data_IF_388245242401
#
_entry.id   IF_388245242401
#
_cell.length_a   1.000
_cell.length_b   1.000
_cell.length_c   1.000
_cell.angle_alpha   90.00
_cell.angle_beta   90.00
_cell.angle_gamma   90.00
#
_symmetry.space_group_name_H-M   'P 1'
#
loop_
_entity.id
_entity.type
_entity.pdbx_description
1 polymer ?
#
# COMPACT_ATOMS: atom_id res chain seq x y z
N UNK A 1 -4.59 15.75 13.18
CA UNK A 1 -2.66 16.12 12.67
C UNK A 1 -2.38 17.01 12.00
N UNK A 2 -1.15 18.23 12.39
CA UNK A 2 -0.93 19.49 12.42
C UNK A 2 0.04 18.99 10.50
N UNK A 3 0.19 19.97 10.16
CA UNK A 3 0.65 20.24 9.17
C UNK A 3 1.76 21.35 9.01
N UNK A 4 2.54 21.71 8.42
CA UNK A 4 3.90 22.56 8.43
C UNK A 4 4.88 22.45 7.02
N UNK A 5 5.36 23.43 6.78
CA UNK A 5 5.75 23.59 5.30
C UNK A 5 6.97 24.61 5.50
N UNK A 6 8.30 23.69 4.82
CA UNK A 6 9.10 24.24 5.26
C UNK A 6 10.30 25.01 4.58
N UNK A 7 9.89 26.00 3.48
CA UNK A 7 10.67 27.30 3.21
C UNK A 7 10.11 28.75 2.60
N UNK A 8 9.08 28.60 2.79
CA UNK A 8 8.26 29.46 2.81
C UNK A 8 7.03 29.20 4.40
N UNK A 9 7.66 29.34 5.56
CA UNK A 9 6.90 28.88 6.24
C UNK A 9 5.72 29.73 6.94
N UNK A 10 4.65 29.46 5.82
CA UNK A 10 3.22 29.72 5.95
C UNK A 10 2.30 28.02 6.43
N UNK A 11 2.62 28.13 7.89
CA UNK A 11 1.62 27.19 8.42
C UNK A 11 -0.11 26.89 8.59
N UNK A 12 -0.25 26.05 7.64
CA UNK A 12 -1.87 25.63 7.64
C UNK A 12 -2.03 24.63 8.68
N UNK A 13 -2.69 25.06 10.00
CA UNK A 13 -3.40 23.71 10.29
C UNK A 13 -4.85 23.38 10.27
N UNK A 14 -4.40 21.82 9.46
CA UNK A 14 -5.75 21.58 9.16
C UNK A 14 -6.23 20.55 10.55
N UNK A 15 -7.16 20.40 11.32
CA UNK A 15 -7.85 19.55 12.13
C UNK A 15 -8.64 18.54 11.72
N UNK A 16 -8.27 17.38 11.94
CA UNK A 16 -8.95 16.38 11.76
C UNK A 16 -8.64 15.38 13.14
N UNK A 17 -9.85 15.58 13.38
CA UNK A 17 -10.24 14.80 15.04
C UNK A 17 -9.79 13.12 14.92
N UNK A 18 -8.98 12.40 15.40
CA UNK A 18 -8.75 11.62 15.65
C UNK A 18 -9.91 10.71 16.84
N UNK A 19 -10.87 10.45 16.83
CA UNK A 19 -12.03 10.15 17.71
C UNK A 19 -11.63 8.87 18.21
N UNK A 20 -10.83 8.73 19.50
CA UNK A 20 -10.89 7.50 20.27
C UNK A 20 -11.07 8.27 21.88
N UNK A 21 -10.95 9.58 22.16
CA UNK A 21 -11.73 9.77 23.92
C UNK A 21 -12.26 11.35 23.62
N UNK A 22 -13.24 10.82 24.49
CA UNK A 22 -14.54 12.11 24.50
C UNK A 22 -13.65 13.51 24.88
N UNK A 23 -12.90 13.88 24.53
CA UNK A 23 -12.66 15.30 25.15
C UNK A 23 -12.98 15.68 26.11
N UNK A 24 -12.96 16.52 27.38
CA UNK A 24 -13.55 17.32 28.92
C UNK A 24 -13.80 18.85 27.91
N UNK A 25 -13.47 19.19 26.83
CA UNK A 25 -13.67 20.04 26.47
C UNK A 25 -13.87 19.73 24.72
N UNK A 26 -14.67 20.29 23.80
CA UNK A 26 -14.73 20.53 22.40
C UNK A 26 -13.26 21.70 22.13
N UNK A 27 -12.64 21.38 21.67
CA UNK A 27 -11.49 21.83 21.13
C UNK A 27 -12.53 23.00 20.22
N UNK A 28 -11.95 24.64 20.36
CA UNK A 28 -12.75 25.62 19.65
C UNK A 28 -12.13 25.94 18.33
N UNK A 29 -12.31 26.32 17.53
CA UNK A 29 -11.23 26.82 16.56
C UNK A 29 -10.45 27.48 16.56
N UNK A 30 -10.05 28.56 18.10
CA UNK A 30 -9.31 29.39 18.39
C UNK A 30 -8.16 28.73 19.06
N UNK A 31 -8.75 27.18 19.43
CA UNK A 31 -7.53 26.35 20.22
C UNK A 31 -6.65 26.24 19.54
N UNK A 32 -5.27 26.61 19.55
CA UNK A 32 -3.93 26.41 19.52
C UNK A 32 -2.81 25.36 20.12
N UNK A 33 -2.43 24.51 19.36
CA UNK A 33 -1.14 23.76 20.29
C UNK A 33 -0.24 24.49 20.22
N UNK A 34 0.58 24.48 21.76
CA UNK A 34 2.19 24.59 21.64
C UNK A 34 2.60 23.48 21.31
N UNK A 35 3.32 23.28 20.23
CA UNK A 35 3.87 22.75 19.17
C UNK A 35 5.78 22.71 19.92
N UNK A 36 6.44 21.53 20.22
CA UNK A 36 7.95 21.77 20.09
C UNK A 36 8.36 21.83 18.29
N UNK A 37 8.98 22.43 18.01
CA UNK A 37 9.63 22.27 16.97
C UNK A 37 11.09 22.45 16.91
N UNK A 38 11.47 21.33 16.03
CA UNK A 38 13.17 21.11 15.61
C UNK A 38 13.24 20.80 14.21
N UNK A 39 14.63 21.49 13.80
CA UNK A 39 14.33 20.97 12.58
C UNK A 39 16.40 20.60 12.48
N UNK A 40 17.16 20.67 11.31
CA UNK A 40 18.38 19.89 11.36
C UNK A 40 18.40 20.37 9.82
N UNK A 41 19.83 20.30 9.43
CA UNK A 41 20.60 20.97 8.11
C UNK A 41 21.89 20.63 8.57
N UNK A 42 22.86 20.49 7.05
CA UNK A 42 24.23 19.93 7.08
C UNK A 42 24.33 18.87 7.02
N UNK A 43 25.37 18.36 7.50
CA UNK A 43 25.83 16.72 7.02
C UNK A 43 24.87 16.07 8.59
N UNK A 44 23.94 14.97 8.06
CA UNK A 44 22.95 14.93 8.71
C UNK A 44 23.37 13.32 9.71
N UNK A 45 24.60 12.93 9.10
CA UNK A 45 25.07 11.64 9.90
C UNK A 45 25.79 11.62 10.65
N UNK A 46 26.04 12.58 11.12
CA UNK A 46 27.53 13.09 12.53
C UNK A 46 27.02 14.30 13.02
N UNK A 47 27.16 13.91 13.84
CA UNK A 47 27.09 15.67 15.29
C UNK A 47 28.02 16.51 14.65
N UNK A 48 28.97 16.50 14.31
CA UNK A 48 29.77 17.23 13.63
C UNK A 48 29.63 18.27 12.15
N UNK A 49 29.00 19.00 11.89
CA UNK A 49 28.74 19.70 10.97
C UNK A 49 27.01 19.68 10.59
N UNK A 50 26.84 19.35 11.77
CA UNK A 50 24.88 18.97 11.91
C UNK A 50 24.25 20.24 12.59
N UNK A 51 23.75 20.86 12.10
CA UNK A 51 23.22 22.52 12.88
C UNK A 51 21.57 22.17 13.51
N UNK A 52 21.43 21.90 14.18
CA UNK A 52 20.21 21.65 15.28
C UNK A 52 19.26 22.95 15.42
N UNK A 53 18.08 23.14 15.02
CA UNK A 53 17.21 24.48 15.83
C UNK A 53 16.05 24.11 16.50
N UNK A 54 15.97 24.26 17.48
CA UNK A 54 14.61 24.02 18.46
C UNK A 54 13.91 25.48 19.17
N UNK A 55 12.56 25.39 19.17
CA UNK A 55 11.93 26.41 19.86
C UNK A 55 10.20 25.93 19.59
N UNK A 56 9.32 26.68 20.43
CA UNK A 56 8.15 26.41 20.53
C UNK A 56 7.24 27.21 19.62
N UNK A 57 6.90 26.72 18.80
CA UNK A 57 5.19 27.22 18.47
C UNK A 57 4.21 27.53 18.46
N UNK A 58 3.86 28.65 19.12
CA UNK A 58 2.81 28.89 20.26
C UNK A 58 1.82 30.33 19.10
N UNK A 59 2.21 30.33 17.84
CA UNK A 59 0.96 30.80 17.32
C UNK A 59 0.84 30.40 15.65
N UNK A 60 -0.36 30.40 14.77
CA UNK A 60 -0.84 29.56 13.64
C UNK A 60 0.44 29.75 12.98
N UNK A 61 0.88 31.00 12.70
CA UNK A 61 2.11 30.91 11.76
C UNK A 61 3.10 31.72 12.07
N UNK A 62 4.54 31.69 11.82
CA UNK A 62 5.41 31.86 12.56
C UNK A 62 6.12 32.12 11.05
N UNK A 63 7.22 33.22 11.35
CA UNK A 63 8.86 33.23 9.97
C UNK A 63 9.60 33.38 10.37
N UNK A 64 10.66 32.86 10.32
CA UNK A 64 12.01 32.89 11.16
C UNK A 64 12.69 33.15 9.52
N UNK A 65 13.94 33.96 9.53
CA UNK A 65 15.23 33.32 9.26
C UNK A 65 16.43 32.93 9.48
N UNK A 66 16.99 31.37 8.80
CA UNK A 66 18.05 30.84 9.44
C UNK A 66 19.72 31.46 7.79
N UNK A 67 20.29 32.28 8.07
CA UNK A 67 21.31 32.61 7.60
C UNK A 67 22.24 31.46 7.33
N UNK A 68 22.30 30.36 8.33
CA UNK A 68 23.33 29.63 7.86
C UNK A 68 22.99 28.27 7.04
N UNK A 69 21.14 28.42 6.64
CA UNK A 69 20.95 27.47 6.11
C UNK A 69 20.89 27.65 4.15
N UNK A 70 21.84 27.03 3.83
CA UNK A 70 21.98 27.06 2.48
C UNK A 70 20.87 26.79 1.65
N UNK A 71 20.14 26.99 0.34
CA UNK A 71 19.60 26.68 -0.19
C UNK A 71 20.06 25.98 -0.94
N UNK A 72 21.06 25.43 -1.25
CA UNK A 72 21.56 24.12 -1.78
C UNK A 72 21.37 22.82 -1.22
N UNK A 73 20.96 22.70 0.57
CA UNK A 73 21.07 21.71 1.71
C UNK A 73 19.32 21.56 1.78
N UNK A 74 19.24 20.19 1.90
CA UNK A 74 18.10 19.70 2.35
C UNK A 74 17.94 19.77 4.23
N UNK A 75 16.47 20.35 4.11
CA UNK A 75 16.05 20.86 5.96
C UNK A 75 15.46 19.63 6.14
N UNK A 76 15.89 18.90 7.25
CA UNK A 76 14.65 18.02 7.77
C UNK A 76 13.96 18.34 9.44
N UNK A 77 12.66 18.42 9.05
CA UNK A 77 12.06 19.31 10.42
C UNK A 77 11.48 17.55 10.88
N UNK A 78 11.30 17.31 12.42
CA UNK A 78 10.77 17.13 13.16
C UNK A 78 12.23 15.67 13.28
N UNK A 79 13.34 15.84 13.29
CA UNK A 79 14.63 14.90 13.23
C UNK A 79 14.00 13.61 14.09
N UNK A 80 14.58 12.32 13.35
CA UNK A 80 14.65 11.24 14.32
C UNK A 80 12.84 11.22 14.30
N UNK A 81 12.07 11.62 13.97
CA UNK A 81 10.50 11.64 14.13
C UNK A 81 9.95 11.01 15.76
N UNK A 82 10.31 12.58 16.42
CA UNK A 82 10.66 12.74 17.87
C UNK A 82 8.59 13.56 18.64
N UNK A 83 8.52 13.60 17.62
CA UNK A 83 7.03 14.41 17.72
C UNK A 83 5.79 13.88 16.67
N UNK A 84 4.88 13.70 17.49
CA UNK A 84 3.25 13.01 16.63
C UNK A 84 2.76 14.03 15.68
N UNK A 85 3.70 14.54 15.05
CA UNK A 85 3.65 15.62 13.49
C UNK A 85 3.75 15.30 12.68
N UNK A 86 2.98 15.67 11.35
CA UNK A 86 3.02 15.36 10.53
C UNK A 86 4.26 16.93 9.36
N UNK A 87 5.19 16.35 8.79
CA UNK A 87 5.90 17.82 8.12
C UNK A 87 6.22 17.65 6.47
N UNK A 88 5.33 18.97 6.38
CA UNK A 88 5.31 19.16 4.38
C UNK A 88 6.61 19.91 4.44
N UNK A 89 6.84 20.08 3.26
CA UNK A 89 8.01 20.86 2.51
C UNK A 89 7.54 21.85 0.83
N UNK A 90 8.74 22.60 0.79
CA UNK A 90 8.24 23.14 -0.30
C UNK A 90 8.65 22.02 -1.21
N UNK A 91 7.94 22.40 -2.34
CA UNK A 91 8.64 21.52 -4.07
C UNK A 91 10.00 21.19 -3.83
N UNK A 92 10.99 22.42 -3.21
CA UNK A 92 12.51 22.55 -3.80
C UNK A 92 13.06 21.77 -2.72
N UNK A 93 12.89 21.51 -1.23
CA UNK A 93 12.92 20.82 -0.21
C UNK A 93 12.94 18.97 -0.26
N UNK A 94 11.49 19.24 -0.68
CA UNK A 94 10.79 17.68 -1.21
C UNK A 94 12.47 16.91 -2.49
N UNK A 95 12.49 17.42 -3.19
CA UNK A 95 13.07 17.10 -4.47
C UNK A 95 14.92 17.25 -4.27
N UNK A 96 15.15 18.17 -2.64
CA UNK A 96 16.22 17.67 -2.06
C UNK A 96 16.21 16.03 -1.28
N UNK A 97 15.23 15.98 -0.66
CA UNK A 97 15.17 14.75 -0.12
C UNK A 97 15.50 13.55 -0.46
N UNK A 98 14.14 13.55 -1.55
CA UNK A 98 14.60 13.06 -2.70
C UNK A 98 15.73 12.31 -3.03
N UNK A 99 16.55 13.46 -3.86
CA UNK A 99 18.06 12.81 -4.05
C UNK A 99 18.35 12.38 -3.01
N UNK A 100 18.59 12.77 -1.94
CA UNK A 100 19.28 12.42 -0.78
C UNK A 100 18.80 11.22 -0.31
N UNK A 101 17.62 10.72 -0.53
CA UNK A 101 17.38 9.19 -0.28
C UNK A 101 18.18 8.32 -1.37
N UNK A 102 18.22 8.63 -2.49
CA UNK A 102 18.05 8.06 -3.58
C UNK A 102 19.99 7.88 -3.85
N UNK A 103 20.51 8.97 -3.41
CA UNK A 103 22.25 8.68 -3.27
C UNK A 103 22.71 8.32 -2.11
N UNK A 104 22.30 8.61 -0.89
CA UNK A 104 23.02 8.52 0.35
C UNK A 104 21.59 8.29 1.51
N UNK A 105 20.83 7.33 1.26
CA UNK A 105 19.55 7.29 2.26
C UNK A 105 20.42 7.57 3.95
N UNK A 106 21.46 6.36 4.41
CA UNK A 106 21.59 6.37 5.55
C UNK A 106 22.29 7.91 6.50
N UNK A 107 22.74 9.16 5.40
CA UNK A 107 22.56 10.11 6.29
C UNK A 107 21.25 10.49 6.60
N UNK A 108 20.01 9.89 6.30
CA UNK A 108 19.09 10.44 7.24
C UNK A 108 18.61 9.25 8.27
N UNK A 109 18.24 9.94 9.62
CA UNK A 109 18.32 8.27 10.56
C UNK A 109 17.24 7.47 9.86
N UNK A 110 16.97 6.48 10.00
CA UNK A 110 16.02 5.77 9.71
C UNK A 110 14.57 5.67 10.18
N UNK A 111 14.61 6.53 11.41
CA UNK A 111 12.97 7.29 11.96
C UNK A 111 12.30 8.39 10.84
N UNK A 112 13.66 9.46 10.54
CA UNK A 112 13.03 10.65 9.94
C UNK A 112 12.96 10.03 8.50
N UNK A 113 13.75 8.28 7.80
CA UNK A 113 12.87 7.91 5.88
C UNK A 113 11.50 7.29 6.84
N UNK A 114 11.64 6.59 8.31
CA UNK A 114 9.88 6.48 8.39
C UNK A 114 8.69 7.89 8.57
N UNK A 115 9.35 8.83 8.80
CA UNK A 115 8.75 10.42 8.98
C UNK A 115 8.37 10.75 7.35
N UNK A 116 9.33 10.61 6.59
CA UNK A 116 9.51 10.85 5.25
C UNK A 116 8.36 10.16 4.43
N UNK A 117 8.48 8.90 4.33
CA UNK A 117 7.25 7.71 3.48
C UNK A 117 5.96 8.43 3.95
N UNK A 118 5.63 8.43 5.56
CA UNK A 118 4.33 9.26 6.02
C UNK A 118 3.73 10.53 5.18
N UNK A 119 4.41 11.19 5.45
CA UNK A 119 4.52 12.45 5.24
C UNK A 119 4.80 12.86 3.70
N UNK A 120 5.51 12.09 2.76
CA UNK A 120 4.94 12.22 1.48
C UNK A 120 3.90 11.59 0.66
N UNK A 121 3.38 10.44 1.36
CA UNK A 121 1.94 9.65 0.65
C UNK A 121 1.33 10.84 1.15
N UNK A 122 0.88 11.68 2.75
CA UNK A 122 -0.07 12.61 3.00
C UNK A 122 -0.16 13.98 1.76
N UNK A 123 1.08 14.38 1.72
CA UNK A 123 1.22 15.74 0.95
C UNK A 123 1.47 15.39 -0.34
N UNK A 124 2.14 14.44 -1.12
CA UNK A 124 2.52 14.26 -2.41
C UNK A 124 1.55 13.44 -3.13
N UNK A 125 0.87 12.15 -2.94
CA UNK A 125 0.22 11.66 -3.57
C UNK A 125 -0.86 11.79 -4.02
N UNK A 126 -1.44 12.95 -3.66
CA UNK A 126 -2.68 13.71 -4.15
C UNK A 126 -2.79 14.86 -4.37
N UNK A 127 -1.28 15.41 -4.53
CA UNK A 127 -1.26 16.81 -5.07
C UNK A 127 -1.27 16.79 -6.75
N UNK A 128 -0.19 18.02 -6.81
CA UNK A 128 0.19 18.44 -8.32
C UNK A 128 1.66 17.71 -8.56
N UNK A 129 1.90 16.87 -8.01
CA UNK A 129 3.41 16.72 -7.74
C UNK A 129 3.33 14.73 -7.46
N UNK A 130 2.55 13.75 -7.81
CA UNK A 130 2.77 12.54 -6.92
C UNK A 130 3.63 11.87 -7.96
N UNK A 131 4.52 11.87 -8.89
CA UNK A 131 5.21 11.53 -9.73
C UNK A 131 6.36 11.32 -8.64
N UNK A 132 7.13 12.64 -7.89
CA UNK A 132 7.75 12.87 -6.65
C UNK A 132 7.39 11.91 -5.49
N UNK A 133 6.73 11.36 -5.11
CA UNK A 133 5.86 10.63 -4.49
C UNK A 133 6.56 9.24 -4.77
N UNK A 134 5.94 8.89 -6.05
CA UNK A 134 6.39 7.79 -6.78
C UNK A 134 8.42 7.28 -6.84
N UNK A 135 8.63 8.64 -6.99
CA UNK A 135 10.08 8.70 -7.24
C UNK A 135 10.78 8.86 -5.42
N UNK A 136 10.12 9.39 -4.56
CA UNK A 136 10.88 9.02 -3.31
C UNK A 136 10.51 7.06 -3.15
N UNK A 137 9.44 6.62 -3.66
CA UNK A 137 9.17 5.22 -3.08
C UNK A 137 10.40 3.78 -3.76
N UNK A 138 10.81 4.99 -4.90
CA UNK A 138 12.20 4.01 -5.52
C UNK A 138 13.55 3.58 -5.55
N UNK A 139 13.57 4.81 -4.09
CA UNK A 139 14.99 4.77 -3.18
C UNK A 139 14.99 3.33 -2.12
N UNK A 140 13.33 2.40 -1.69
CA UNK A 140 13.70 1.28 -0.85
C UNK A 140 13.93 0.08 -1.70
N UNK A 141 14.75 0.43 -2.79
CA UNK A 141 15.60 -1.13 -3.60
C UNK A 141 16.85 -0.72 -3.20
N UNK A 142 17.39 0.31 -2.06
CA UNK A 142 18.40 0.17 -1.61
C UNK A 142 18.43 0.15 -0.22
N UNK A 143 17.04 0.31 0.57
CA UNK A 143 17.11 0.13 2.32
C UNK A 143 17.20 -1.48 2.70
N UNK A 144 17.88 -0.83 3.85
CA UNK A 144 18.46 -2.09 4.54
C UNK A 144 17.45 -2.59 5.79
N UNK A 145 17.05 -0.67 6.20
CA UNK A 145 16.02 -0.78 7.59
C UNK A 145 14.93 -1.68 7.01
N UNK A 146 14.51 -3.15 8.10
CA UNK A 146 13.01 -3.58 7.94
C UNK A 146 12.12 -2.50 8.32
N UNK A 147 11.89 -1.88 9.20
CA UNK A 147 11.10 -0.56 10.09
C UNK A 147 10.47 -0.02 8.86
N UNK A 148 11.60 0.43 8.11
CA UNK A 148 11.05 1.61 6.94
C UNK A 148 10.98 0.91 5.78
N UNK A 149 11.62 -0.39 5.01
CA UNK A 149 11.05 -1.13 4.71
C UNK A 149 9.70 -2.05 4.42
N UNK A 150 8.94 -1.89 5.78
CA UNK A 150 7.84 -2.73 5.99
C UNK A 150 6.96 -1.21 5.54
N UNK A 151 7.10 -0.24 6.30
CA UNK A 151 6.23 1.61 6.04
C UNK A 151 6.39 1.06 4.55
N UNK A 152 7.57 1.35 3.60
CA UNK A 152 7.19 1.64 1.97
C UNK A 152 6.53 0.13 1.45
N UNK A 153 6.43 -1.08 1.74
CA UNK A 153 5.82 -1.94 1.43
C UNK A 153 4.58 -1.36 1.63
N UNK A 154 3.90 -1.19 2.79
CA UNK A 154 2.46 -1.07 3.06
C UNK A 154 1.99 0.41 1.76
N UNK A 155 2.93 1.46 1.86
CA UNK A 155 3.03 2.35 0.85
C UNK A 155 2.63 2.62 -0.55
N UNK A 156 3.13 1.06 -1.09
CA UNK A 156 3.80 0.55 -2.36
C UNK A 156 2.33 -0.24 -3.09
N UNK A 157 1.70 -1.03 -1.50
CA UNK A 157 0.87 -2.04 -1.82
C UNK A 157 -0.24 -1.38 -2.10
N UNK A 158 -0.64 0.27 -1.39
CA UNK A 158 -1.91 1.04 -0.95
C UNK A 158 -1.56 2.12 -2.57
N UNK A 159 -0.35 2.37 -3.55
CA UNK A 159 -0.62 3.17 -4.61
C UNK A 159 -0.73 2.12 -5.64
N UNK A 160 -0.50 0.78 -5.28
CA UNK A 160 -0.90 -0.39 -6.74
C UNK A 160 -2.51 -0.34 -6.45
N UNK A 161 -2.98 -0.67 -5.04
CA UNK A 161 -4.45 -0.55 -4.36
C UNK A 161 -5.14 0.92 -4.94
N UNK A 162 -4.58 2.32 -5.42
CA UNK A 162 -5.27 2.95 -5.45
C UNK A 162 -5.65 2.85 -7.35
N UNK A 163 -4.49 1.86 -8.33
CA UNK A 163 -4.85 2.21 -9.60
C UNK A 163 -5.75 0.59 -10.08
N UNK A 164 -6.12 0.28 -9.03
CA UNK A 164 -7.78 -0.96 -9.19
C UNK A 164 -7.94 -0.94 -10.25
N UNK A 165 -7.99 -1.83 -11.21
CA UNK A 165 -8.79 -1.94 -12.20
C UNK A 165 -8.15 -1.77 -13.83
N UNK A 166 -7.01 -0.94 -13.41
CA UNK A 166 -6.07 -0.63 -14.62
C UNK A 166 -4.67 -1.38 -14.56
N UNK A 167 -4.02 -1.53 -15.85
CA UNK A 167 -3.00 -1.77 -15.91
C UNK A 167 -1.83 -0.82 -16.22
N UNK A 168 -0.70 -0.94 -15.14
CA UNK A 168 -0.20 0.30 -15.28
C UNK A 168 1.94 -0.63 -15.55
N UNK A 169 2.15 -0.86 -16.34
CA UNK A 169 3.05 -1.76 -16.39
C UNK A 169 4.47 -0.79 -16.24
N UNK A 170 4.77 -0.08 -16.56
CA UNK A 170 5.43 0.75 -16.22
C UNK A 170 6.03 1.53 -14.78
N UNK A 171 4.55 1.50 -13.87
CA UNK A 171 5.01 1.68 -12.57
C UNK A 171 5.04 0.14 -11.58
N UNK A 172 4.83 -0.69 -12.62
CA UNK A 172 5.55 -2.19 -12.30
C UNK A 172 6.91 -2.15 -12.16
N UNK A 173 7.08 -2.19 -13.60
CA UNK A 173 8.63 -1.93 -13.58
C UNK A 173 9.63 -1.18 -12.85
N UNK A 174 8.80 0.00 -12.49
CA UNK A 174 9.79 0.86 -11.83
C UNK A 174 9.89 0.16 -10.68
N UNK A 175 9.14 -0.29 -9.60
CA UNK A 175 8.76 -0.51 -8.03
C UNK A 175 9.22 -2.34 -8.28
N UNK A 176 9.62 -2.57 -9.20
CA UNK A 176 10.47 -4.18 -9.12
C UNK A 176 11.59 -4.38 -8.62
N UNK A 177 12.78 -3.12 -8.58
CA UNK A 177 13.59 -3.54 -7.60
C UNK A 177 13.38 -3.46 -6.14
N UNK A 178 12.36 -2.68 -6.08
CA UNK A 178 11.97 -2.51 -4.10
C UNK A 178 11.55 -3.84 -3.81
N UNK A 179 10.44 -4.79 -4.76
CA UNK A 179 10.18 -5.70 -4.38
C UNK A 179 10.73 -7.00 -4.08
N UNK A 180 11.84 -6.66 -5.08
CA UNK A 180 13.46 -7.73 -5.08
C UNK A 180 13.75 -7.23 -3.68
N UNK A 181 14.39 -5.95 -3.48
CA UNK A 181 14.47 -5.77 -2.02
C UNK A 181 13.87 -6.16 -1.04
N UNK A 182 12.65 -5.98 -0.82
CA UNK A 182 11.76 -6.65 0.33
C UNK A 182 11.81 -7.87 0.74
N UNK A 183 11.82 -9.21 -1.00
CA UNK A 183 12.84 -9.87 -0.68
C UNK A 183 13.34 -10.64 -0.45
N UNK A 184 14.61 -10.07 0.09
CA UNK A 184 15.58 -10.22 0.40
C UNK A 184 15.77 -10.27 1.68
N UNK A 185 14.90 -9.36 1.88
CA UNK A 185 14.58 -8.46 3.67
C UNK A 185 13.79 -10.05 4.55
N UNK A 186 12.69 -10.32 3.81
CA UNK A 186 12.42 -11.21 4.38
C UNK A 186 13.17 -12.86 4.94
N UNK A 187 13.80 -12.97 3.85
CA UNK A 187 15.18 -14.46 3.62
C UNK A 187 16.56 -13.60 4.93
N UNK A 188 16.49 -13.01 4.46
CA UNK A 188 17.75 -12.51 5.94
C UNK A 188 17.08 -12.02 7.37
N UNK A 189 15.66 -11.36 7.09
CA UNK A 189 15.49 -11.89 8.98
C UNK A 189 14.77 -13.23 9.18
N UNK A 190 14.95 -14.18 8.44
CA UNK A 190 14.57 -15.75 8.84
C UNK A 190 15.48 -16.19 10.32
N UNK A 191 17.07 -15.25 9.85
CA UNK A 191 17.86 -16.07 11.06
C UNK A 191 17.78 -15.27 12.27
N UNK A 192 16.88 -14.46 12.51
CA UNK A 192 16.65 -13.54 13.78
C UNK A 192 15.18 -13.09 13.94
N UNK A 193 14.67 -14.29 14.94
CA UNK A 193 13.07 -14.15 15.83
C UNK A 193 12.39 -12.86 15.74
N UNK A 194 13.14 -11.91 16.13
CA UNK A 194 12.47 -10.37 16.44
C UNK A 194 12.19 -10.01 15.01
N UNK A 195 13.60 -10.05 14.32
CA UNK A 195 13.43 -9.37 13.08
C UNK A 195 12.06 -10.48 12.67
N UNK A 196 11.80 -11.63 12.27
CA UNK A 196 10.97 -12.38 11.91
C UNK A 196 9.58 -11.93 12.28
N UNK A 197 9.59 -11.45 13.85
CA UNK A 197 8.38 -11.19 14.27
C UNK A 197 8.05 -9.90 13.56
N UNK A 198 8.53 -9.46 13.10
CA UNK A 198 7.71 -7.80 12.67
C UNK A 198 7.23 -8.06 11.18
N UNK A 199 7.17 -9.40 10.57
CA UNK A 199 6.68 -9.51 9.69
C UNK A 199 4.85 -9.56 10.08
N UNK A 200 5.15 -10.64 11.29
CA UNK A 200 4.08 -10.96 11.77
C UNK A 200 2.84 -10.29 12.87
N UNK A 201 3.93 -8.55 13.11
CA UNK A 201 2.82 -7.87 13.52
C UNK A 201 1.57 -7.28 12.81
N UNK A 202 1.58 -7.21 11.38
CA UNK A 202 0.17 -7.17 11.00
C UNK A 202 -0.32 -8.48 10.00
N UNK A 203 -1.22 -8.95 10.23
CA UNK A 203 -1.45 -10.81 9.76
C UNK A 203 -1.33 -10.29 8.37
N UNK A 204 -1.68 -8.98 7.57
CA UNK A 204 -1.83 -9.03 6.32
C UNK A 204 -0.33 -8.77 5.39
N UNK A 205 0.74 -8.63 6.28
CA UNK A 205 1.84 -8.51 5.75
C UNK A 205 2.90 -9.13 4.30
N UNK A 206 2.66 -10.06 4.83
CA UNK A 206 3.07 -11.33 4.08
C UNK A 206 2.27 -11.26 2.92
N UNK A 207 0.81 -11.38 2.71
CA UNK A 207 -0.16 -10.99 1.86
C UNK A 207 0.13 -10.25 0.72
N UNK A 208 0.40 -8.95 1.33
CA UNK A 208 0.58 -8.11 0.58
C UNK A 208 1.97 -7.64 -0.19
N UNK A 209 2.95 -8.81 0.45
CA UNK A 209 4.11 -8.95 -0.40
C UNK A 209 3.84 -9.98 -1.53
N UNK A 210 3.43 -10.74 -1.36
CA UNK A 210 3.06 -11.75 -2.15
C UNK A 210 2.48 -11.18 -3.40
N UNK A 211 1.33 -10.50 -3.26
CA UNK A 211 0.25 -9.61 -3.98
C UNK A 211 1.41 -9.10 -4.89
N UNK A 212 2.73 -8.13 -4.25
CA UNK A 212 3.27 -7.34 -4.80
C UNK A 212 4.53 -8.08 -5.55
N UNK A 213 5.04 -9.05 -5.18
CA UNK A 213 5.34 -10.19 -5.88
C UNK A 213 4.91 -10.46 -7.34
N UNK A 214 3.45 -10.83 -7.01
CA UNK A 214 2.71 -10.95 -8.75
C UNK A 214 2.67 -9.99 -9.35
N UNK A 215 2.34 -8.73 -8.76
CA UNK A 215 2.34 -7.19 -9.59
C UNK A 215 3.57 -6.87 -10.33
N UNK A 216 4.40 -7.25 -9.43
CA UNK A 216 6.00 -6.89 -10.16
C UNK A 216 6.67 -8.17 -11.19
N UNK A 217 5.94 -9.27 -11.63
CA UNK A 217 6.29 -10.28 -12.29
C UNK A 217 7.40 -11.21 -11.14
N UNK A 218 7.66 -10.93 -10.56
CA UNK A 218 8.67 -11.48 -9.91
C UNK A 218 8.73 -13.33 -9.72
N UNK A 219 9.41 -14.10 -9.96
CA UNK A 219 10.06 -15.92 -9.55
C UNK A 219 9.17 -16.14 -8.16
N UNK A 220 9.12 -15.02 -7.50
CA UNK A 220 8.84 -15.64 -6.20
C UNK A 220 7.58 -15.70 -5.77
N UNK A 221 6.57 -14.88 -7.25
CA UNK A 221 5.26 -14.75 -7.05
C UNK A 221 4.63 -16.51 -8.00
N UNK A 222 5.43 -17.02 -8.02
CA UNK A 222 5.50 -18.30 -9.21
C UNK A 222 5.55 -19.85 -8.67
N UNK A 223 4.40 -19.81 -7.96
CA UNK A 223 5.23 -21.29 -6.87
C UNK A 223 3.83 -22.22 -7.49
N UNK A 224 4.37 -22.30 -9.14
CA UNK A 224 3.52 -23.68 -9.60
C UNK A 224 3.63 -25.02 -8.76
N UNK A 225 4.44 -25.42 -7.71
CA UNK A 225 4.31 -26.53 -6.93
C UNK A 225 3.41 -26.35 -5.67
N UNK A 226 2.76 -25.25 -5.19
CA UNK A 226 1.96 -24.65 -4.72
C UNK A 226 0.57 -24.89 -5.13
N UNK A 227 0.37 -24.17 -6.29
CA UNK A 227 -0.67 -24.56 -7.28
C UNK A 227 -1.38 -25.12 -7.58
N UNK A 228 0.14 -26.88 -8.22
CA UNK A 228 -0.45 -27.89 -8.31
C UNK A 228 -0.91 -28.36 -6.85
N UNK A 229 0.09 -28.46 -5.90
CA UNK A 229 -0.62 -29.19 -4.32
C UNK A 229 -1.54 -29.16 -4.19
N UNK A 230 -2.00 -27.52 -4.26
CA UNK A 230 -3.83 -27.45 -4.06
C UNK A 230 -4.52 -27.99 -5.13
N UNK A 231 -4.32 -27.99 -6.05
CA UNK A 231 -5.19 -28.73 -7.40
C UNK A 231 -5.86 -30.00 -6.94
N UNK A 232 -4.02 -30.53 -6.16
CA UNK A 232 -4.50 -32.16 -5.76
C UNK A 232 -5.50 -32.22 -4.79
N UNK A 233 -5.16 -31.93 -3.67
CA UNK A 233 -5.66 -31.60 -2.18
C UNK A 233 -6.06 -30.06 -1.70
N UNK A 234 -7.86 -29.96 -2.20
CA UNK A 234 -8.23 -28.30 -2.68
C UNK A 234 -8.54 -28.63 -0.94
N UNK A 235 -9.04 -29.49 0.02
CA UNK A 235 -9.13 -29.45 1.65
C UNK A 235 -7.73 -29.29 2.03
N UNK A 236 -6.36 -29.43 1.89
CA UNK A 236 -5.50 -29.19 2.68
C UNK A 236 -4.90 -27.55 3.03
N UNK A 237 -5.46 -26.62 2.96
CA UNK A 237 -5.45 -25.51 2.82
C UNK A 237 -4.77 -25.26 4.54
N UNK A 238 -3.32 -25.49 5.04
CA UNK A 238 -2.37 -25.21 6.14
C UNK A 238 -2.61 -23.50 6.19
N UNK A 239 -2.04 -23.02 7.62
CA UNK A 239 -1.78 -22.27 8.07
C UNK A 239 -1.72 -20.74 7.53
N UNK A 240 -1.45 -20.45 6.09
CA UNK A 240 -1.39 -19.89 5.44
C UNK A 240 -2.44 -19.90 4.13
N UNK A 241 -3.82 -19.77 4.42
CA UNK A 241 -5.13 -19.27 3.25
C UNK A 241 -4.46 -18.82 1.99
N UNK A 242 -3.69 -17.35 3.02
CA UNK A 242 -4.31 -16.37 1.80
C UNK A 242 -2.79 -16.30 0.47
N UNK A 243 -2.02 -16.53 1.07
CA UNK A 243 -0.92 -16.89 0.06
C UNK A 243 -1.03 -17.80 -0.88
N UNK A 244 -1.72 -19.44 -0.41
CA UNK A 244 -2.09 -20.10 -0.71
C UNK A 244 -3.35 -19.49 -2.50
N UNK A 245 -4.40 -19.07 -1.47
CA UNK A 245 -5.37 -18.78 -2.88
C UNK A 245 -4.66 -17.12 -4.00
N UNK A 246 -3.90 -16.74 -3.37
CA UNK A 246 -3.44 -15.49 -4.39
C UNK A 246 -2.44 -16.38 -5.31
N UNK A 247 -1.51 -17.13 -5.05
CA UNK A 247 -0.74 -17.94 -5.45
C UNK A 247 -1.36 -19.43 -6.86
N UNK A 248 -2.42 -19.56 -6.80
CA UNK A 248 -3.64 -20.46 -7.22
C UNK A 248 -4.06 -19.57 -8.24
N UNK A 249 -4.71 -18.49 -7.62
CA UNK A 249 -4.79 -17.31 -8.63
C UNK A 249 -4.28 -16.98 -9.62
N UNK A 250 -3.18 -16.10 -9.24
CA UNK A 250 -1.75 -15.92 -10.38
C UNK A 250 -1.67 -17.08 -11.25
N UNK A 251 -0.91 -18.56 -10.78
CA UNK A 251 -1.38 -19.58 -11.47
C UNK A 251 -2.23 -19.61 -12.43
N UNK A 252 -3.46 -19.39 -12.12
CA UNK A 252 -4.97 -19.53 -13.27
C UNK A 252 -4.79 -18.48 -14.14
N UNK A 253 -3.99 -17.08 -14.16
CA UNK A 253 -3.81 -15.99 -14.52
C UNK A 253 -3.37 -16.22 -15.67
N UNK A 254 -1.76 -16.69 -15.65
CA UNK A 254 -0.99 -16.59 -16.01
C UNK A 254 -0.74 -17.91 -16.94
N UNK A 255 -1.44 -18.87 -16.69
CA UNK A 255 -1.64 -20.51 -17.58
C UNK A 255 -2.58 -20.60 -17.72
N UNK A 256 -2.56 -21.40 -18.99
CA UNK A 256 -3.83 -21.50 -19.48
C UNK A 256 -4.30 -23.21 -19.67
N UNK A 257 -4.71 -23.04 -17.58
CA UNK A 257 -5.54 -23.90 -17.48
C UNK A 257 -7.05 -25.31 -17.73
N UNK A 258 -7.12 -25.08 -18.98
CA UNK A 258 -8.76 -25.97 -19.56
C UNK A 258 -8.85 -27.49 -18.84
N UNK A 259 -8.21 -28.21 -18.95
CA UNK A 259 -8.94 -29.45 -17.60
C UNK A 259 -8.56 -28.85 -16.72
N UNK A 260 -7.64 -28.18 -15.61
CA UNK A 260 -7.82 -28.08 -14.14
C UNK A 260 -9.09 -27.62 -14.11
N UNK A 261 -9.84 -26.75 -14.50
CA UNK A 261 -10.75 -25.90 -14.31
C UNK A 261 -12.08 -26.77 -14.34
N UNK A 262 -12.26 -27.92 -14.87
CA UNK A 262 -13.44 -28.88 -14.51
C UNK A 262 -13.75 -29.08 -12.96
N UNK A 263 -12.54 -28.93 -11.53
CA UNK A 263 -12.93 -28.77 -10.88
C UNK A 263 -13.62 -27.41 -10.20
N UNK A 264 -13.43 -26.32 -10.85
CA UNK A 264 -14.36 -25.10 -10.56
C UNK A 264 -15.76 -25.29 -11.00
N UNK A 265 -15.81 -26.02 -12.14
CA UNK A 265 -17.50 -26.34 -13.22
C UNK A 265 -17.92 -27.07 -11.83
N UNK A 266 -17.48 -27.44 -11.13
CA UNK A 266 -18.16 -28.33 -9.72
C UNK A 266 -18.78 -27.31 -9.14
N UNK A 267 -18.97 -26.19 -9.07
CA UNK A 267 -19.51 -25.14 -8.67
C UNK A 267 -21.14 -25.37 -8.28
N UNK A 268 -21.36 -26.29 -8.35
CA UNK A 268 -23.11 -26.63 -8.28
C UNK A 268 -23.20 -26.79 -6.69
N UNK A 269 -22.49 -26.64 -5.27
CA UNK A 269 -22.71 -27.31 -4.59
C UNK A 269 -22.61 -25.83 -3.73
N UNK A 270 -23.59 -25.35 -3.15
CA UNK A 270 -23.69 -24.48 -1.97
C UNK A 270 -23.07 -25.08 -0.78
N UNK A 271 -21.77 -25.07 -0.65
CA UNK A 271 -21.25 -25.67 0.46
C UNK A 271 -20.14 -24.39 1.09
N UNK A 272 -18.93 -25.01 1.57
CA UNK A 272 -18.65 -24.34 2.64
C UNK A 272 -17.21 -23.06 1.79
N UNK A 273 -17.21 -23.91 0.64
CA UNK A 273 -15.79 -23.80 -0.47
C UNK A 273 -16.28 -22.97 -1.73
N UNK A 274 -17.66 -22.82 -1.90
CA UNK A 274 -18.26 -22.26 -3.43
C UNK A 274 -17.60 -20.74 -3.27
N UNK A 275 -17.10 -19.94 -2.02
CA UNK A 275 -16.27 -18.61 -2.24
C UNK A 275 -15.18 -18.88 -2.18
N UNK A 276 -14.40 -19.55 -2.00
CA UNK A 276 -13.04 -19.72 -2.91
C UNK A 276 -13.26 -20.23 -4.17
N UNK A 277 -13.83 -21.11 -4.56
CA UNK A 277 -13.84 -21.92 -5.71
C UNK A 277 -14.58 -20.39 -7.03
N UNK A 278 -15.48 -19.76 -6.41
CA UNK A 278 -15.67 -18.56 -7.73
C UNK A 278 -14.38 -17.58 -7.80
N UNK A 279 -13.80 -17.21 -6.24
CA UNK A 279 -12.77 -16.50 -6.39
C UNK A 279 -11.49 -17.09 -7.61
N UNK A 280 -11.51 -17.97 -7.22
CA UNK A 280 -10.33 -18.95 -7.61
C UNK A 280 -10.89 -18.78 -9.44
N UNK A 281 -12.19 -19.05 -9.70
CA UNK A 281 -12.46 -19.19 -11.16
C UNK A 281 -12.30 -17.52 -11.92
N UNK A 282 -12.79 -16.85 -11.42
CA UNK A 282 -12.58 -15.04 -11.56
C UNK A 282 -11.18 -14.81 -11.91
N UNK A 283 -9.61 -15.98 -11.16
CA UNK A 283 -8.55 -15.39 -11.75
C UNK A 283 -8.48 -16.01 -13.03
N UNK A 284 -9.17 -17.31 -13.91
CA UNK A 284 -8.67 -17.90 -14.62
C UNK A 284 -8.44 -17.51 -15.93
N UNK A 285 -7.71 -17.96 -16.59
CA UNK A 285 -7.10 -16.99 -18.19
C UNK A 285 -8.44 -17.72 -19.31
N UNK A 286 -8.54 -18.70 -19.29
CA UNK A 286 -10.06 -19.19 -19.61
C UNK A 286 -11.20 -18.88 -19.77
N UNK A 287 -11.64 -17.72 -21.09
CA UNK A 287 -12.78 -17.20 -21.15
C UNK A 287 -14.06 -17.79 -20.96
N UNK A 288 -14.43 -19.19 -21.28
CA UNK A 288 -15.37 -19.75 -20.86
C UNK A 288 -15.80 -19.96 -19.46
N UNK A 289 -14.09 -20.53 -18.67
CA UNK A 289 -14.77 -20.10 -17.32
C UNK A 289 -14.78 -18.84 -16.92
N UNK A 290 -14.20 -18.03 -17.56
CA UNK A 290 -14.58 -16.48 -16.68
C UNK A 290 -15.97 -15.68 -16.92
N UNK A 291 -16.82 -16.59 -17.99
CA UNK A 291 -17.98 -16.25 -18.24
C UNK A 291 -18.97 -17.01 -17.44
N UNK A 292 -18.45 -18.44 -16.96
CA UNK A 292 -19.56 -19.27 -16.39
C UNK A 292 -19.52 -18.81 -14.90
N UNK A 293 -18.27 -18.38 -14.63
CA UNK A 293 -18.39 -17.56 -13.04
C UNK A 293 -18.93 -16.63 -12.59
N UNK A 294 -18.89 -15.44 -13.76
CA UNK A 294 -19.98 -14.40 -13.75
C UNK A 294 -20.89 -14.73 -13.92
N UNK A 295 -21.72 -15.52 -14.43
CA UNK A 295 -22.80 -15.58 -14.58
C UNK A 295 -22.97 -16.50 -13.37
N UNK A 296 -22.72 -17.77 -12.67
CA UNK A 296 -23.30 -18.14 -11.52
C UNK A 296 -22.82 -17.30 -10.70
N UNK A 297 -21.96 -16.21 -9.91
CA UNK A 297 -22.35 -14.90 -9.13
C UNK A 297 -23.68 -14.45 -9.80
N UNK A 298 -23.96 -13.78 -9.99
CA UNK A 298 -25.13 -13.07 -11.05
C UNK A 298 -26.48 -13.68 -10.72
N UNK A 299 -26.46 -15.36 -10.28
CA UNK A 299 -27.56 -16.01 -10.57
C UNK A 299 -27.67 -16.23 -9.02
N UNK A 300 -26.41 -15.51 -8.49
CA UNK A 300 -27.08 -15.94 -6.64
C UNK A 300 -28.30 -14.84 -5.98
N UNK A 301 -28.22 -13.73 -6.73
CA UNK A 301 -29.26 -12.42 -6.63
C UNK A 301 -28.79 -11.91 -5.10
N UNK A 302 -27.23 -12.12 -4.40
CA UNK A 302 -26.79 -12.04 -3.03
C UNK A 302 -25.62 -11.04 -2.74
N UNK A 303 -26.39 -9.54 -2.39
CA UNK A 303 -25.14 -8.91 -2.62
C UNK A 303 -24.13 -8.57 -1.96
N UNK A 304 -24.26 -9.80 -0.89
CA UNK A 304 -22.92 -9.87 0.39
C UNK A 304 -22.00 -10.60 -0.97
N UNK A 305 -22.04 -11.60 -1.67
CA UNK A 305 -21.77 -12.34 -2.90
C UNK A 305 -20.95 -11.56 -3.69
N UNK A 306 -21.80 -10.24 -4.18
CA UNK A 306 -21.22 -9.51 -4.96
C UNK A 306 -20.31 -8.39 -4.41
N UNK A 307 -20.64 -8.06 -3.49
CA UNK A 307 -19.75 -7.38 -2.54
C UNK A 307 -18.09 -8.06 -2.34
N UNK A 308 -18.60 -9.44 -2.30
CA UNK A 308 -17.35 -9.99 -1.83
C UNK A 308 -16.40 -10.07 -2.98
N UNK A 309 -17.41 -10.29 -4.06
CA UNK A 309 -16.15 -10.36 -6.00
C UNK A 309 -15.56 -9.42 -5.85
N UNK A 310 -16.25 -8.23 -5.93
CA UNK A 310 -16.03 -6.91 -6.24
C UNK A 310 -14.66 -6.38 -5.35
N UNK A 311 -14.89 -6.42 -4.39
CA UNK A 311 -13.88 -6.09 -3.14
C UNK A 311 -13.00 -7.30 -2.94
N UNK A 312 -12.42 -8.21 -4.15
CA UNK A 312 -11.93 -9.79 -3.62
C UNK A 312 -10.65 -8.98 -5.12
N UNK A 313 -8.98 -8.70 -4.49
CA UNK A 313 -7.76 -8.51 -4.62
C UNK A 313 -8.00 -9.34 -6.25
N UNK A 314 -8.47 -10.43 -6.19
CA UNK A 314 -8.58 -10.86 -7.68
C UNK A 314 -8.88 -10.79 -8.79
N UNK A 315 -10.40 -10.04 -8.35
CA UNK A 315 -11.41 -9.64 -9.07
C UNK A 315 -10.80 -8.51 -9.73
N UNK A 316 -10.58 -7.55 -9.10
CA UNK A 316 -9.91 -6.20 -9.27
C UNK A 316 -8.64 -5.95 -9.97
N UNK A 317 -7.46 -6.70 -9.23
CA UNK A 317 -6.36 -6.42 -9.66
C UNK A 317 -5.81 -7.64 -11.15
N UNK A 318 -6.43 -8.76 -11.08
CA UNK A 318 -5.72 -9.69 -12.05
C UNK A 318 -6.76 -9.87 -13.42
N UNK A 319 -7.95 -9.68 -13.69
CA UNK A 319 -8.94 -10.35 -14.23
C UNK A 319 -9.92 -9.06 -15.14
N UNK A 320 -9.21 -8.27 -16.23
CA UNK A 320 -10.08 -7.28 -16.84
C UNK A 320 -11.08 -8.40 -17.72
N UNK A 321 -11.07 -9.17 -18.13
CA UNK A 321 -11.84 -9.89 -19.14
C UNK A 321 -13.09 -10.83 -18.33
N UNK A 322 -12.94 -11.29 -16.88
CA UNK A 322 -13.48 -11.05 -15.42
C UNK A 322 -14.70 -9.83 -15.25
N UNK A 323 -13.99 -8.74 -14.92
CA UNK A 323 -14.37 -7.66 -14.62
C UNK A 323 -15.37 -7.70 -15.90
N UNK A 324 -15.24 -7.54 -16.97
CA UNK A 324 -16.55 -7.53 -18.24
C UNK A 324 -17.32 -8.40 -18.65
N UNK A 325 -16.97 -9.48 -18.36
CA UNK A 325 -18.00 -10.51 -18.32
C UNK A 325 -18.59 -10.56 -17.08
N UNK A 326 -18.14 -9.94 -16.01
CA UNK A 326 -19.41 -9.89 -14.49
C UNK A 326 -20.52 -8.50 -14.90
N UNK A 327 -19.94 -7.13 -15.12
CA UNK A 327 -20.58 -6.17 -15.96
C UNK A 327 -21.22 -6.23 -16.66
N UNK A 328 -20.97 -7.47 -18.10
CA UNK A 328 -22.29 -7.93 -18.88
C UNK A 328 -23.44 -8.32 -18.63
N UNK A 329 -22.90 -9.72 -17.33
CA UNK A 329 -24.53 -10.64 -16.80
C UNK A 329 -24.77 -9.35 -15.75
N UNK A 330 -24.57 -8.64 -14.98
CA UNK A 330 -24.90 -7.84 -14.70
C UNK A 330 -26.28 -6.65 -15.05
N UNK A 331 -25.34 -6.14 -16.24
CA UNK A 331 -26.12 -5.63 -17.20
C UNK A 331 -27.61 -6.25 -17.89
N UNK A 332 -27.53 -7.70 -17.91
CA UNK A 332 -28.63 -8.13 -18.33
C UNK A 332 -29.81 -8.70 -17.26
N UNK A 333 -30.20 -7.85 -15.83
CA UNK A 333 -30.41 -7.95 -14.86
C UNK A 333 -31.79 -6.69 -14.85
N UNK A 334 -32.64 -6.77 -14.57
CA UNK A 334 -33.78 -5.75 -14.59
C UNK A 334 -33.57 -4.29 -13.73
N UNK A 335 -34.09 -3.41 -14.06
CA UNK A 335 -33.79 -2.39 -13.12
C UNK A 335 -34.22 -2.66 -11.72
N UNK A 336 -34.73 -3.10 -11.54
CA UNK A 336 -35.68 -3.15 -9.95
C UNK A 336 -34.15 -4.48 -9.33
N UNK A 337 -34.05 -5.28 -10.37
CA UNK A 337 -32.83 -6.27 -10.12
C UNK A 337 -31.50 -5.30 -9.10
N UNK A 338 -31.19 -4.74 -10.10
CA UNK A 338 -30.16 -3.61 -9.78
C UNK A 338 -30.15 -2.68 -8.47
N UNK A 339 -31.04 -2.06 -8.75
CA UNK A 339 -31.44 -1.32 -7.25
C UNK A 339 -31.44 -2.29 -5.89
N UNK A 340 -31.80 -3.36 -5.92
CA UNK A 340 -32.08 -4.13 -5.02
C UNK A 340 -30.73 -4.53 -4.50
N UNK A 341 -29.95 -4.73 -5.58
CA UNK A 341 -28.52 -5.38 -5.58
C UNK A 341 -27.79 -4.03 -5.32
N UNK A 342 -27.82 -2.83 -5.78
CA UNK A 342 -27.00 -2.11 -5.56
C UNK A 342 -27.63 -1.00 -4.25
N UNK A 343 -28.71 -1.35 -3.57
CA UNK A 343 -29.16 -0.66 -2.44
C UNK A 343 -27.87 -0.64 -1.64
N UNK A 344 -27.96 0.77 -1.05
CA UNK A 344 -26.90 0.83 0.07
C UNK A 344 -27.66 0.85 1.47
N UNK A 345 -27.82 0.04 2.30
CA UNK A 345 -27.83 0.20 3.41
C UNK A 345 -27.21 0.86 4.02
#
# INVERSE_FOLDING_TARGET
MQLFTARTLCFQTEITPLALVRPRRTPKPTDLWSVPFSYTFGTLKSSDGQVVREFWLKNRSVSFVDVELSPSQPLLANPSWTYPYRVNYDTTNWKMIARLLHQNHEEIPARSRMQILIDAETFLAHSNLPQLYVYILGYLAQEQDLGVSLLGMDAIHRLFDSFRGIDLPELQLYLAPVVAQLDKLLDDSQTNTELAALWLIDPIRLSKLYHLRCMTNRPTCDHKNQARRWMLFPNSMRDDVHKQVTAVCHFFFTHNTTKEVCYLTQLKTRGNQWSTAVQLAACSHGDRVVKLAAKQIVATKNAAIFASTLQSDFSLHYNAKFRRALWTQIGKMTAEERNLLFSVD
#
